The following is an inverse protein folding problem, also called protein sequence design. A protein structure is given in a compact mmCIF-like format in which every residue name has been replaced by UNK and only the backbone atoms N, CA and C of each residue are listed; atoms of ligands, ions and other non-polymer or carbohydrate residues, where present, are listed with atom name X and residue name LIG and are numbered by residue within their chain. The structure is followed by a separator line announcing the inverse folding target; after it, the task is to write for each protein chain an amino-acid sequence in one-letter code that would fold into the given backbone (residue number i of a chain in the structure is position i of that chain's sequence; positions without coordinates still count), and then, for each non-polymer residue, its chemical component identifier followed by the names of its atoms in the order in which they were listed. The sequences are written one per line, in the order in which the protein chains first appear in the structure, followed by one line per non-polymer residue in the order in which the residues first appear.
data_IF_072403718012
#
_entry.id   IF_072403718012
#
_cell.length_a   1.000
_cell.length_b   1.000
_cell.length_c   1.000
_cell.angle_alpha   90.00
_cell.angle_beta   90.00
_cell.angle_gamma   90.00
#
_symmetry.space_group_name_H-M   'P 1'
#
loop_
_entity.id
_entity.type
_entity.pdbx_description
1 polymer ?
#
# COMPACT_ATOMS: atom_id res chain seq x y z
N UNK A 1 33.82 0.67 33.00
CA UNK A 1 32.48 1.24 33.36
C UNK A 1 32.02 1.16 34.17
N UNK A 2 31.93 1.71 35.53
CA UNK A 2 31.62 1.93 36.64
C UNK A 2 31.94 2.93 38.11
N UNK A 3 32.12 4.04 36.87
CA UNK A 3 31.96 5.57 37.31
C UNK A 3 30.77 6.55 37.15
N UNK A 4 30.58 7.15 37.85
CA UNK A 4 29.43 8.68 37.72
C UNK A 4 29.09 8.56 36.03
N UNK A 5 29.94 9.13 35.62
CA UNK A 5 30.41 9.16 33.98
C UNK A 5 30.16 8.16 32.91
N UNK A 6 30.11 7.08 33.44
CA UNK A 6 29.46 5.54 32.90
C UNK A 6 27.91 5.88 33.43
N UNK A 7 27.54 5.81 34.18
CA UNK A 7 25.79 5.88 34.41
C UNK A 7 25.28 6.70 33.99
N UNK A 8 25.54 7.91 34.39
CA UNK A 8 25.36 9.67 33.22
C UNK A 8 25.48 8.42 31.53
N UNK A 9 26.45 8.34 30.86
CA UNK A 9 26.06 8.27 29.46
C UNK A 9 25.26 6.49 28.86
N UNK A 10 25.10 5.66 30.07
CA UNK A 10 24.09 4.28 30.18
C UNK A 10 22.88 5.72 30.05
N UNK A 11 22.39 6.57 31.37
CA UNK A 11 21.10 7.11 30.95
C UNK A 11 20.54 7.79 29.77
N UNK A 12 21.92 8.38 29.42
CA UNK A 12 21.34 8.94 27.88
C UNK A 12 21.03 8.33 27.01
N UNK A 13 22.34 6.86 26.99
CA UNK A 13 21.69 6.08 25.87
C UNK A 13 20.09 5.43 25.70
N UNK A 14 19.70 5.03 26.90
CA UNK A 14 18.29 4.62 26.96
C UNK A 14 17.43 5.39 26.77
N UNK A 15 17.56 6.99 27.16
CA UNK A 15 16.81 8.38 26.37
C UNK A 15 16.89 8.21 24.79
N UNK A 16 17.54 8.24 24.60
CA UNK A 16 18.00 7.95 23.31
C UNK A 16 17.33 6.99 22.39
N UNK A 17 17.39 5.68 22.98
CA UNK A 17 16.95 4.66 22.36
C UNK A 17 15.38 4.74 22.52
N UNK A 18 14.90 5.20 23.58
CA UNK A 18 13.47 4.88 23.86
C UNK A 18 12.73 6.06 23.14
N UNK A 19 13.63 7.58 23.29
CA UNK A 19 12.50 8.07 22.09
C UNK A 19 12.66 8.00 20.45
N UNK A 20 13.58 7.12 20.13
CA UNK A 20 14.02 6.88 18.98
C UNK A 20 12.74 6.08 18.76
N UNK A 21 12.93 4.77 19.26
CA UNK A 21 11.44 3.84 19.68
C UNK A 21 10.19 4.55 19.36
N UNK A 22 10.16 5.37 20.35
CA UNK A 22 8.58 6.04 20.08
C UNK A 22 8.23 6.83 18.67
N UNK A 23 9.35 7.61 18.28
CA UNK A 23 9.42 8.27 17.41
C UNK A 23 9.16 7.21 15.99
N UNK A 24 9.63 5.98 16.07
CA UNK A 24 9.21 4.86 14.94
C UNK A 24 7.86 4.79 15.11
N UNK A 25 7.32 3.97 16.43
CA UNK A 25 6.06 3.90 16.65
C UNK A 25 4.66 5.08 15.98
N UNK A 26 5.32 6.38 16.41
CA UNK A 26 4.43 7.34 16.12
C UNK A 26 4.38 7.51 14.18
N UNK A 27 5.55 7.04 13.96
CA UNK A 27 5.94 7.07 12.33
C UNK A 27 5.14 5.78 11.86
N UNK A 28 4.63 4.83 12.06
CA UNK A 28 4.28 4.03 11.65
C UNK A 28 2.42 3.65 11.81
N UNK A 29 2.57 4.38 13.09
CA UNK A 29 0.92 4.85 13.12
C UNK A 29 0.34 5.59 12.48
N UNK A 30 1.05 7.00 12.01
CA UNK A 30 0.26 7.60 10.87
C UNK A 30 0.34 6.98 9.46
N UNK A 31 1.47 6.08 9.53
CA UNK A 31 1.32 5.97 8.13
C UNK A 31 0.88 4.70 7.96
N UNK A 32 0.15 3.83 8.62
CA UNK A 32 -0.84 2.62 8.78
C UNK A 32 -2.34 3.29 8.84
N UNK A 33 -2.66 4.58 9.20
CA UNK A 33 -3.96 5.20 9.19
C UNK A 33 -4.67 5.26 7.75
N UNK A 34 -5.67 4.48 7.88
CA UNK A 34 -6.95 3.99 7.20
C UNK A 34 -7.23 5.39 5.98
N UNK A 35 -7.00 6.21 6.46
CA UNK A 35 -7.62 7.82 5.53
C UNK A 35 -6.31 8.24 4.63
N UNK A 36 -5.21 7.95 5.37
CA UNK A 36 -4.26 8.30 4.61
C UNK A 36 -3.21 7.37 3.93
N UNK A 37 -3.73 5.89 4.24
CA UNK A 37 -3.59 4.60 2.97
C UNK A 37 -4.78 5.02 2.03
N UNK A 38 -6.22 5.10 2.07
CA UNK A 38 -7.06 5.72 1.41
C UNK A 38 -6.44 6.62 0.21
N UNK A 39 -6.36 6.97 0.53
CA UNK A 39 -5.46 8.58 0.03
C UNK A 39 -4.49 8.52 -1.10
N UNK A 40 -3.52 7.63 -0.22
CA UNK A 40 -2.53 7.04 -1.09
C UNK A 40 -2.81 6.13 -2.36
N UNK A 41 -3.61 5.40 -2.27
CA UNK A 41 -4.87 4.33 -3.39
C UNK A 41 -4.77 5.33 -4.24
N UNK A 42 -5.52 6.41 -3.65
CA UNK A 42 -6.75 7.36 -4.59
C UNK A 42 -5.03 8.10 -5.77
N UNK A 43 -4.32 8.13 -5.08
CA UNK A 43 -2.97 8.97 -5.55
C UNK A 43 -1.91 7.84 -6.27
N UNK A 44 -1.82 6.95 -5.83
CA UNK A 44 -0.75 5.71 -6.85
C UNK A 44 -2.25 5.43 -8.16
N UNK A 45 -3.68 5.32 -8.00
CA UNK A 45 -3.93 5.08 -9.23
C UNK A 45 -4.10 6.28 -10.12
N UNK A 46 -4.34 7.27 -9.61
CA UNK A 46 -4.17 8.93 -9.84
C UNK A 46 -2.86 9.04 -11.43
N UNK A 47 -1.99 8.46 -10.52
CA UNK A 47 -0.71 8.66 -11.32
C UNK A 47 -0.24 7.86 -12.37
N UNK A 48 -0.83 6.61 -11.84
CA UNK A 48 -0.66 5.57 -13.28
C UNK A 48 -1.97 5.63 -14.35
N UNK A 49 -3.15 6.18 -14.05
CA UNK A 49 -3.92 6.55 -14.88
C UNK A 49 -3.44 7.73 -15.54
N UNK A 50 -2.88 8.93 -15.26
CA UNK A 50 -2.40 9.70 -16.01
C UNK A 50 -0.89 9.59 -16.74
N UNK A 51 -0.58 8.42 -16.77
CA UNK A 51 0.85 7.61 -17.56
C UNK A 51 2.09 8.73 -16.76
N UNK A 52 1.67 9.24 -15.20
CA UNK A 52 3.03 9.67 -14.45
C UNK A 52 4.07 8.51 -14.04
N UNK A 53 3.74 7.20 -13.97
CA UNK A 53 4.34 6.57 -13.14
C UNK A 53 4.09 5.08 -14.30
N UNK A 54 4.90 4.04 -14.29
CA UNK A 54 4.71 2.81 -15.35
C UNK A 54 3.92 1.74 -14.08
N UNK A 55 3.48 0.84 -14.92
CA UNK A 55 3.27 -0.57 -14.60
C UNK A 55 4.62 -0.79 -13.70
N UNK A 56 4.18 -2.18 -12.85
CA UNK A 56 5.15 -3.53 -12.73
C UNK A 56 6.04 -3.88 -13.82
N UNK A 57 5.46 -3.69 -15.59
CA UNK A 57 5.72 -4.21 -16.68
C UNK A 57 5.47 -3.69 -17.55
N UNK A 58 6.71 -2.78 -18.33
CA UNK A 58 6.14 -2.13 -19.58
C UNK A 58 5.21 -2.43 -20.49
N UNK A 59 4.79 -3.35 -20.73
CA UNK A 59 3.48 -4.40 -21.63
C UNK A 59 2.22 -3.91 -20.73
N UNK A 60 2.45 -3.74 -19.39
CA UNK A 60 1.10 -3.51 -18.48
C UNK A 60 0.43 -2.32 -18.95
N UNK A 61 -0.99 -2.20 -19.21
CA UNK A 61 -2.04 -0.61 -19.52
C UNK A 61 -1.35 0.32 -18.65
N UNK A 62 -2.13 1.68 -18.03
CA UNK A 62 -2.72 2.40 -17.41
C UNK A 62 -3.81 2.21 -16.51
N UNK A 63 -3.96 1.96 -15.35
CA UNK A 63 -4.76 1.99 -14.52
C UNK A 63 -5.98 2.89 -14.89
N UNK A 64 -7.50 2.26 -15.14
CA UNK A 64 -8.32 3.42 -15.22
C UNK A 64 -8.49 3.76 -14.08
N UNK A 65 -9.08 5.01 -13.79
CA UNK A 65 -9.70 5.78 -12.84
C UNK A 65 -10.43 5.02 -11.81
N UNK A 66 -11.37 4.02 -11.99
CA UNK A 66 -12.38 3.84 -11.10
C UNK A 66 -11.66 2.35 -10.89
N UNK A 67 -10.43 2.13 -10.64
CA UNK A 67 -9.67 1.43 -10.20
C UNK A 67 -9.44 1.62 -8.32
N UNK A 68 -10.19 2.85 -8.05
CA UNK A 68 -9.72 3.32 -7.15
C UNK A 68 -10.88 2.40 -6.20
N UNK A 69 -12.11 2.51 -6.33
CA UNK A 69 -13.64 2.18 -6.10
C UNK A 69 -13.42 0.48 -5.46
N UNK A 70 -12.51 0.06 -6.21
CA UNK A 70 -11.94 -1.48 -6.60
C UNK A 70 -11.23 -1.37 -5.17
N UNK A 71 -10.08 -0.84 -5.11
CA UNK A 71 -8.94 -0.68 -3.82
C UNK A 71 -9.55 -0.72 -2.94
N UNK A 72 -9.88 0.60 -2.94
CA UNK A 72 -10.73 1.03 -1.64
C UNK A 72 -11.97 -0.05 -1.07
N UNK A 73 -12.60 -0.35 -1.46
CA UNK A 73 -13.69 -1.35 -0.96
C UNK A 73 -12.95 -2.76 -0.47
N UNK A 74 -11.87 -3.37 -1.50
CA UNK A 74 -11.26 -4.54 -0.64
C UNK A 74 -10.51 -4.23 0.55
N UNK A 75 -9.13 -2.59 0.53
CA UNK A 75 -8.52 -2.02 1.93
C UNK A 75 -9.57 -2.31 2.89
N UNK A 76 -11.44 -1.95 2.91
CA UNK A 76 -11.79 -1.20 3.79
C UNK A 76 -12.39 -2.86 4.59
N UNK A 77 -12.78 -3.63 3.76
CA UNK A 77 -13.57 -5.00 3.56
C UNK A 77 -12.21 -6.08 4.43
N UNK A 78 -11.06 -5.84 3.90
CA UNK A 78 -9.84 -6.67 4.25
C UNK A 78 -10.00 -7.57 2.70
N UNK A 79 -10.60 -8.13 2.60
CA UNK A 79 -11.48 -9.65 1.38
C UNK A 79 -12.56 -9.32 1.16
N UNK A 80 -12.39 -9.27 -0.60
CA UNK A 80 -14.11 -9.46 -0.89
C UNK A 80 -14.03 -10.29 -2.20
N UNK A 81 -15.70 -10.60 -2.53
CA UNK A 81 -15.79 -11.20 -3.58
C UNK A 81 -15.78 -10.88 -4.48
N UNK A 82 -15.29 -11.30 -5.64
CA UNK A 82 -14.86 -10.33 -7.32
C UNK A 82 -16.08 -9.84 -8.12
N UNK A 83 -17.36 -10.60 -7.68
CA UNK A 83 -18.68 -9.80 -8.36
C UNK A 83 -19.02 -8.70 -7.32
N UNK A 84 -18.58 -8.47 -6.02
CA UNK A 84 -18.62 -7.83 -5.30
C UNK A 84 -17.73 -6.25 -5.60
N UNK A 85 -16.68 -6.69 -5.91
CA UNK A 85 -15.76 -5.80 -6.79
C UNK A 85 -16.16 -5.51 -7.71
N UNK A 86 -16.56 -6.37 -8.83
CA UNK A 86 -16.66 -5.43 -9.60
C UNK A 86 -17.85 -4.32 -9.79
N UNK A 87 -18.96 -4.85 -8.54
CA UNK A 87 -19.99 -3.54 -8.45
C UNK A 87 -19.56 -2.44 -8.06
N UNK A 88 -18.18 -2.65 -7.35
CA UNK A 88 -17.98 -1.29 -6.59
C UNK A 88 -17.47 -0.33 -7.91
N UNK A 89 -16.62 -1.06 -8.95
CA UNK A 89 -16.75 -0.11 -9.46
C UNK A 89 -17.17 0.80 -10.53
N UNK A 90 -18.63 0.66 -10.66
CA UNK A 90 -19.75 0.88 -10.97
C UNK A 90 -19.57 0.67 -12.70
N UNK A 91 -18.83 0.21 -13.28
CA UNK A 91 -18.15 -0.37 -14.21
C UNK A 91 -19.60 -1.15 -15.12
N UNK A 92 -19.38 -1.20 -16.28
CA UNK A 92 -20.28 -2.23 -17.09
C UNK A 92 -19.14 -4.03 -16.91
N UNK A 93 -19.88 -4.57 -16.46
CA UNK A 93 -19.33 -6.14 -16.33
C UNK A 93 -18.28 -6.76 -17.23
N UNK A 94 -17.77 -6.76 -18.51
CA UNK A 94 -17.17 -6.65 -19.07
C UNK A 94 -15.70 -5.94 -18.43
N UNK A 95 -16.39 -4.55 -19.00
CA UNK A 95 -15.08 -3.66 -18.12
C UNK A 95 -13.86 -4.25 -16.77
N UNK A 96 -15.45 -3.99 -16.26
CA UNK A 96 -14.96 -4.58 -14.70
C UNK A 96 -13.85 -5.38 -15.03
N UNK A 97 -14.24 -6.52 -15.19
CA UNK A 97 -13.59 -8.11 -15.54
C UNK A 97 -12.43 -7.76 -15.57
N UNK A 98 -12.58 -6.89 -16.85
CA UNK A 98 -10.78 -6.91 -17.61
C UNK A 98 -9.83 -6.12 -16.74
N UNK A 99 -10.28 -4.75 -16.07
CA UNK A 99 -9.84 -4.02 -14.69
C UNK A 99 -9.48 -4.79 -13.62
N UNK A 100 -9.98 -6.03 -13.24
CA UNK A 100 -9.95 -6.69 -12.37
C UNK A 100 -9.40 -7.58 -12.73
N UNK A 101 -9.44 -8.43 -13.86
CA UNK A 101 -7.78 -9.29 -13.83
C UNK A 101 -6.31 -8.46 -13.91
N UNK A 102 -6.73 -7.26 -14.54
CA UNK A 102 -5.22 -6.26 -14.45
C UNK A 102 -4.67 -5.79 -13.42
N UNK A 103 -6.09 -5.70 -12.41
CA UNK A 103 -5.30 -5.59 -11.00
C UNK A 103 -4.74 -7.12 -10.46
N UNK A 104 -4.97 -8.10 -10.69
CA UNK A 104 -4.60 -9.52 -10.56
C UNK A 104 -3.47 -9.77 -11.06
N UNK A 105 -3.21 -9.32 -12.43
CA UNK A 105 -2.13 -9.83 -13.08
C UNK A 105 -0.67 -8.68 -12.73
N UNK A 106 -1.33 -7.78 -12.19
CA UNK A 106 -0.16 -6.78 -11.85
C UNK A 106 0.50 -6.91 -10.43
N UNK A 107 -0.56 -7.68 -9.19
CA UNK A 107 -0.11 -8.56 -8.04
C UNK A 107 -0.93 -7.33 -7.50
N UNK A 108 -1.81 -6.33 -7.58
CA UNK A 108 -1.77 -5.33 -7.27
C UNK A 108 -3.43 -6.26 -5.84
N UNK A 109 -4.11 -6.58 -6.30
CA UNK A 109 -4.92 -7.67 -5.50
C UNK A 109 -4.63 -8.99 -5.85
N UNK A 110 -4.89 -9.98 -4.89
CA UNK A 110 -4.33 -11.46 -4.94
C UNK A 110 -5.70 -12.34 -4.47
N UNK A 111 -5.11 -13.90 -5.34
CA UNK A 111 -6.85 -14.66 -4.49
C UNK A 111 -6.15 -15.90 -4.26
N UNK A 112 -5.99 -16.46 -3.18
CA UNK A 112 -6.23 -18.27 -3.09
C UNK A 112 -6.08 -19.12 -3.82
N UNK A 113 -7.10 -18.51 -4.73
CA UNK A 113 -7.86 -19.76 -5.21
C UNK A 113 -8.06 -19.16 -6.83
N UNK A 114 -8.30 -19.70 -8.31
CA UNK A 114 -8.89 -19.09 -9.54
C UNK A 114 -10.33 -18.13 -9.66
N UNK A 115 -11.60 -18.76 -8.54
CA UNK A 115 -12.52 -17.47 -8.08
C UNK A 115 -12.44 -17.68 -6.78
N UNK A 116 -11.42 -17.35 -5.88
CA UNK A 116 -11.85 -16.98 -4.47
C UNK A 116 -11.87 -15.37 -3.89
N UNK A 117 -12.55 -15.18 -3.16
CA UNK A 117 -12.04 -14.02 -2.70
C UNK A 117 -10.86 -13.26 -2.87
N UNK A 118 -10.67 -11.36 -3.35
CA UNK A 118 -9.69 -10.83 -3.23
C UNK A 118 -9.41 -9.93 -2.23
N UNK A 119 -8.40 -10.02 -2.15
CA UNK A 119 -7.51 -8.90 -0.93
C UNK A 119 -6.38 -7.81 -1.87
N UNK A 120 -5.84 -7.30 -0.87
CA UNK A 120 -4.76 -6.30 -1.41
C UNK A 120 -3.48 -7.31 -1.41
N UNK A 121 -2.42 -6.63 -1.95
CA UNK A 121 -1.10 -7.58 -1.31
C UNK A 121 -0.05 -6.40 -1.86
N UNK A 122 0.97 -5.89 -0.62
CA UNK A 122 2.07 -4.84 -0.93
C UNK A 122 2.95 -4.76 -1.68
N UNK A 123 2.28 -5.40 -2.73
CA UNK A 123 4.05 -5.70 -3.88
C UNK A 123 4.99 -4.73 -3.52
N UNK A 124 6.44 -4.73 -4.17
CA UNK A 124 6.99 -3.46 -3.84
C UNK A 124 7.31 -2.42 -4.48
N UNK A 125 6.72 -2.64 -6.00
CA UNK A 125 6.16 -1.58 -6.73
C UNK A 125 5.31 -0.83 -6.53
N UNK A 126 4.58 -1.22 -5.82
CA UNK A 126 3.16 -0.43 -5.21
C UNK A 126 3.66 0.06 -3.79
N UNK A 127 4.09 -0.60 -2.80
CA UNK A 127 4.92 -0.10 -1.54
C UNK A 127 5.56 1.01 -1.54
N UNK A 128 6.31 1.50 -2.11
CA UNK A 128 6.82 2.40 -2.34
C UNK A 128 5.89 3.65 -2.49
N UNK A 129 4.96 3.62 -3.12
CA UNK A 129 3.87 4.63 -3.22
C UNK A 129 2.55 4.95 -1.74
N UNK A 130 2.79 3.67 -1.43
CA UNK A 130 1.53 3.72 -0.42
C UNK A 130 2.12 3.57 1.10
N UNK A 131 3.53 3.06 0.53
CA UNK A 131 4.08 3.68 2.21
C UNK A 131 5.55 4.16 2.31
N UNK A 132 5.16 5.16 1.95
CA UNK A 132 6.52 6.33 1.81
C UNK A 132 7.34 6.45 2.91
N UNK A 133 8.42 6.40 2.61
CA UNK A 133 9.88 6.37 3.40
C UNK A 133 10.19 5.54 4.51
N UNK A 134 9.28 4.38 4.43
CA UNK A 134 9.00 3.04 4.91
C UNK A 134 10.56 2.29 4.26
N UNK A 135 10.67 2.22 3.25
CA UNK A 135 11.54 1.61 3.07
C UNK A 135 12.67 2.72 2.32
N UNK A 136 13.70 2.60 2.28
CA UNK A 136 14.53 3.22 1.25
C UNK A 136 14.53 2.95 -0.32
N UNK A 137 14.76 4.90 -0.83
CA UNK A 137 14.68 4.62 -1.59
C UNK A 137 14.54 3.95 -3.10
N UNK A 138 14.11 2.93 -3.80
CA UNK A 138 14.36 2.11 -5.27
C UNK A 138 15.21 3.23 -5.93
N UNK A 139 16.61 2.70 -5.77
CA UNK A 139 17.30 3.23 -6.67
C UNK A 139 17.00 2.53 -8.73
N UNK A 140 16.25 3.59 -9.13
CA UNK A 140 15.91 3.57 -10.44
C UNK A 140 17.21 3.05 -11.53
#
# INVERSE_FOLDING_TARGET
GRGNLSNEALVDFCRFFLTTCLDQIEFMNNLLKLDGLLDRIGGYVSMRSAKLIPGPKPEYPSLKPEAIYMLQEVLLRGEMGRGEVLRASGMAERTGRVLLGQLLDEGILVSDTPKGAVRLEFLTHVAGYLFPDLYPPQLA
#
